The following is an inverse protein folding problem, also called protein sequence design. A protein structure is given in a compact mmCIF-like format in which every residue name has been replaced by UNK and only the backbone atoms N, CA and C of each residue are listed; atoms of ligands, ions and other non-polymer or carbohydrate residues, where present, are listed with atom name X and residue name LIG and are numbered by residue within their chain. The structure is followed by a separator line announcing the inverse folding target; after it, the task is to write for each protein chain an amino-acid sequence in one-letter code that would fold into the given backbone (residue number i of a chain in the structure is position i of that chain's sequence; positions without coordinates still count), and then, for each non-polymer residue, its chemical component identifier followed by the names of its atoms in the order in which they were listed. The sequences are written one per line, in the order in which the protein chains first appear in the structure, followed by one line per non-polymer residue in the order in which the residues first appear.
data_IF_374445477424
#
_entry.id   IF_374445477424
#
_cell.length_a   1.000
_cell.length_b   1.000
_cell.length_c   1.000
_cell.angle_alpha   90.00
_cell.angle_beta   90.00
_cell.angle_gamma   90.00
#
_symmetry.space_group_name_H-M   'P 1'
#
loop_
_entity.id
_entity.type
_entity.pdbx_description
1 polymer ?
#
# COMPACT_ATOMS: atom_id res chain seq x y z
N UNK A 1 -0.81 17.35 -0.23
CA UNK A 1 0.50 17.43 -0.79
C UNK A 1 1.27 16.75 0.42
N UNK A 2 2.38 15.51 0.12
CA UNK A 2 3.20 15.09 1.53
C UNK A 2 4.61 15.59 0.90
N UNK A 3 5.67 16.10 1.65
CA UNK A 3 6.68 16.36 2.02
C UNK A 3 7.90 15.42 2.71
N UNK A 4 9.27 14.98 2.16
CA UNK A 4 9.87 13.96 2.60
C UNK A 4 11.38 14.92 2.61
N UNK A 5 11.94 15.46 3.54
CA UNK A 5 13.79 15.64 3.28
C UNK A 5 14.66 15.34 4.50
N UNK A 6 15.39 15.79 4.63
CA UNK A 6 16.55 15.96 5.39
C UNK A 6 16.32 16.73 6.42
N UNK A 7 16.06 16.76 8.03
CA UNK A 7 15.59 17.68 8.84
C UNK A 7 16.59 18.63 8.84
N UNK A 8 15.78 19.78 9.04
CA UNK A 8 16.32 21.40 9.44
C UNK A 8 15.51 22.57 9.88
N UNK A 9 15.81 22.98 10.82
CA UNK A 9 14.95 24.44 11.11
C UNK A 9 14.54 24.79 9.58
N UNK A 10 13.05 25.40 10.29
CA UNK A 10 12.65 26.06 8.92
C UNK A 10 11.74 25.27 8.16
N UNK A 11 11.45 24.33 8.19
CA UNK A 11 10.95 23.51 6.78
C UNK A 11 9.42 23.68 6.88
N UNK A 12 8.89 23.45 8.48
CA UNK A 12 7.44 23.70 8.23
C UNK A 12 6.81 24.99 8.25
N UNK A 13 7.68 26.22 8.67
CA UNK A 13 7.31 27.62 8.42
C UNK A 13 7.43 28.01 6.65
N UNK A 14 8.14 27.36 5.87
CA UNK A 14 9.10 27.70 4.55
C UNK A 14 7.84 27.16 4.03
N UNK A 15 6.97 25.61 4.49
CA UNK A 15 6.14 25.23 4.06
C UNK A 15 4.25 25.85 3.93
N UNK A 16 4.67 26.40 5.00
CA UNK A 16 3.07 27.14 5.46
C UNK A 16 3.40 28.24 4.78
N UNK A 17 4.21 29.22 4.98
CA UNK A 17 4.07 30.62 3.52
C UNK A 17 4.36 30.32 2.50
N UNK A 18 4.55 29.05 2.32
CA UNK A 18 4.21 28.74 0.42
C UNK A 18 2.90 28.39 0.27
N UNK A 19 2.33 27.48 0.83
CA UNK A 19 0.83 27.62 0.83
C UNK A 19 -0.17 28.91 0.88
N UNK A 20 0.41 29.52 1.89
CA UNK A 20 -0.15 31.04 1.85
C UNK A 20 0.05 31.46 0.90
N UNK A 21 0.91 31.91 0.36
CA UNK A 21 1.34 32.39 -0.92
C UNK A 21 0.70 31.98 -2.08
N UNK A 22 0.27 30.77 -2.14
CA UNK A 22 -0.66 30.02 -3.02
C UNK A 22 -2.32 30.26 -3.04
N UNK A 23 -2.19 31.46 -1.71
CA UNK A 23 -3.89 31.56 -1.27
C UNK A 23 -4.42 30.48 -0.93
N UNK A 24 -3.54 29.49 -0.01
CA UNK A 24 -4.23 28.10 0.59
C UNK A 24 -4.40 28.78 1.98
N UNK A 25 -5.24 27.56 2.50
CA UNK A 25 -5.83 27.19 3.97
C UNK A 25 -5.62 26.18 4.50
N UNK A 26 -4.90 25.92 5.34
CA UNK A 26 -4.67 24.17 5.63
C UNK A 26 -5.87 23.68 6.35
N UNK A 27 -6.37 22.44 6.02
CA UNK A 27 -7.33 21.63 6.74
C UNK A 27 -6.76 21.05 7.61
N UNK A 28 -5.40 20.41 7.33
CA UNK A 28 -5.20 19.54 8.19
C UNK A 28 -3.61 19.02 7.94
N UNK A 29 -3.10 19.39 8.92
CA UNK A 29 -1.19 18.87 9.17
C UNK A 29 -0.99 18.11 10.15
N UNK A 30 0.25 17.14 9.96
CA UNK A 30 0.57 16.31 10.76
C UNK A 30 1.99 16.26 10.34
N UNK A 31 3.05 15.93 11.09
CA UNK A 31 4.70 16.03 10.89
C UNK A 31 5.21 15.16 11.58
N UNK A 32 6.63 14.16 11.10
CA UNK A 32 7.38 13.85 12.01
C UNK A 32 8.62 13.85 11.59
N UNK A 33 9.69 13.90 12.92
CA UNK A 33 11.38 14.10 12.22
C UNK A 33 11.46 12.20 13.07
N UNK A 34 12.35 11.58 12.07
CA UNK A 34 12.79 10.29 12.00
C UNK A 34 13.94 10.88 13.31
N UNK A 35 14.19 10.41 14.57
CA UNK A 35 15.45 11.13 15.11
C UNK A 35 16.88 10.10 14.84
N UNK A 36 16.52 9.31 14.66
CA UNK A 36 17.40 8.11 14.10
C UNK A 36 17.74 8.39 13.17
N UNK A 37 17.48 8.57 12.00
CA UNK A 37 17.50 8.59 10.20
C UNK A 37 17.30 10.09 9.99
N UNK A 38 17.39 11.12 10.81
CA UNK A 38 17.33 12.85 10.66
C UNK A 38 16.46 12.61 9.50
N UNK A 39 15.65 12.13 9.33
CA UNK A 39 14.56 12.20 7.74
C UNK A 39 13.36 12.87 8.35
N UNK A 40 12.94 14.15 8.18
CA UNK A 40 11.53 14.86 8.15
C UNK A 40 10.24 14.46 6.73
N UNK A 41 9.20 14.19 7.41
CA UNK A 41 7.86 13.69 7.11
C UNK A 41 6.81 14.59 7.30
N UNK A 42 6.06 15.39 6.47
CA UNK A 42 4.68 16.10 6.67
C UNK A 42 3.45 16.06 5.39
N UNK A 43 2.55 15.43 6.12
CA UNK A 43 1.10 15.42 5.43
C UNK A 43 0.46 16.76 6.00
N UNK A 44 -0.06 17.24 4.22
CA UNK A 44 -1.15 18.60 4.23
C UNK A 44 -2.34 18.99 3.57
N UNK A 45 -2.89 18.57 4.41
CA UNK A 45 -4.51 18.83 3.00
C UNK A 45 -5.05 20.05 3.09
N UNK A 46 -4.62 21.01 2.38
CA UNK A 46 -4.98 22.09 2.36
C UNK A 46 -5.97 22.64 1.10
N UNK A 47 -6.94 23.29 1.09
CA UNK A 47 -7.58 23.72 -0.02
C UNK A 47 -6.63 25.39 -0.78
N UNK A 48 -6.99 25.67 -1.72
CA UNK A 48 -6.31 26.46 -2.29
C UNK A 48 -7.23 27.02 -4.16
N UNK A 49 -7.16 28.34 -3.72
CA UNK A 49 -7.85 29.11 -5.37
C UNK A 49 -7.79 28.23 -6.35
N UNK A 50 -9.08 27.86 -7.26
CA UNK A 50 -8.60 27.05 -8.45
C UNK A 50 -7.49 27.75 -9.51
N UNK A 51 -6.78 26.33 -9.62
CA UNK A 51 -5.30 26.41 -10.48
C UNK A 51 -5.60 25.26 -10.90
N UNK A 52 -4.44 25.36 -11.85
CA UNK A 52 -3.49 23.93 -12.38
C UNK A 52 -2.63 23.54 -11.26
N UNK A 53 -2.69 22.00 -11.27
CA UNK A 53 -1.89 21.69 -9.98
C UNK A 53 -0.24 21.54 -10.03
N UNK A 54 0.01 21.73 -11.11
CA UNK A 54 1.24 21.63 -11.80
C UNK A 54 1.97 22.96 -11.26
N UNK A 55 1.06 23.67 -11.53
CA UNK A 55 1.88 25.27 -11.24
C UNK A 55 1.40 25.81 -9.98
N UNK A 56 0.53 25.08 -8.90
CA UNK A 56 0.51 25.03 -7.30
C UNK A 56 1.98 23.92 -6.69
N UNK A 57 2.08 23.10 -7.60
CA UNK A 57 3.38 22.03 -7.07
C UNK A 57 4.55 23.26 -7.06
N UNK A 58 4.61 23.48 -8.24
CA UNK A 58 6.04 24.36 -9.04
C UNK A 58 6.23 25.76 -7.72
N UNK A 59 5.60 26.07 -7.48
CA UNK A 59 5.34 27.38 -6.69
C UNK A 59 5.94 26.45 -5.25
N UNK A 60 5.05 25.74 -4.82
CA UNK A 60 5.45 25.42 -3.30
C UNK A 60 6.77 24.55 -3.61
N UNK A 61 7.27 23.36 -4.72
CA UNK A 61 8.67 23.19 -4.64
C UNK A 61 9.86 24.25 -4.62
N UNK A 62 9.37 25.34 -5.26
CA UNK A 62 10.37 26.66 -5.12
C UNK A 62 10.74 27.20 -3.92
N UNK A 63 9.50 27.18 -3.53
CA UNK A 63 9.58 27.83 -2.13
C UNK A 63 10.02 26.81 -1.00
N UNK A 64 10.27 25.75 -0.99
CA UNK A 64 10.99 24.63 -0.07
C UNK A 64 12.12 24.30 -0.59
N UNK A 65 12.73 24.71 -2.36
CA UNK A 65 13.79 23.94 -3.00
C UNK A 65 15.47 23.59 -1.44
N UNK A 66 14.98 24.43 -1.08
CA UNK A 66 16.50 25.09 -0.21
C UNK A 66 16.34 23.25 0.33
N UNK A 67 15.86 22.47 0.89
CA UNK A 67 15.59 21.50 2.16
C UNK A 67 15.47 20.33 1.05
N UNK A 68 15.93 20.66 -0.33
CA UNK A 68 15.99 19.10 -1.22
C UNK A 68 14.72 18.10 -1.43
N UNK A 69 13.79 18.53 -1.00
CA UNK A 69 11.93 17.62 -0.35
C UNK A 69 12.10 16.92 -1.67
N UNK A 70 11.34 15.54 -1.51
CA UNK A 70 10.76 14.78 -2.46
C UNK A 70 9.34 15.31 -1.70
N UNK A 71 8.61 15.92 -3.12
CA UNK A 71 7.23 17.00 -2.64
C UNK A 71 6.05 16.27 -4.10
N UNK A 72 5.21 15.56 -3.20
CA UNK A 72 4.07 15.00 -3.66
C UNK A 72 3.38 15.78 -3.20
N UNK A 73 2.42 16.39 -4.72
CA UNK A 73 0.66 17.09 -4.43
C UNK A 73 -0.34 15.95 -5.62
N UNK A 74 -1.26 16.06 -5.01
CA UNK A 74 -2.64 15.91 -5.90
C UNK A 74 -3.85 16.13 -5.04
N UNK A 75 -4.76 16.29 -6.28
CA UNK A 75 -6.26 16.90 -5.75
C UNK A 75 -6.47 15.55 -5.21
N UNK A 76 -7.54 15.66 -4.02
CA UNK A 76 -8.33 14.96 -3.23
C UNK A 76 -9.03 14.13 -3.89
N UNK A 77 -9.67 14.58 -5.06
CA UNK A 77 -10.80 14.44 -6.29
C UNK A 77 -9.96 13.23 -6.87
N UNK A 78 -8.48 13.51 -7.12
CA UNK A 78 -7.88 12.12 -8.02
C UNK A 78 -7.70 10.70 -7.68
N UNK A 79 -8.49 10.13 -7.42
CA UNK A 79 -7.95 8.85 -6.31
C UNK A 79 -6.57 8.05 -7.48
N UNK A 80 -6.36 7.18 -6.61
CA UNK A 80 -5.20 6.35 -7.09
C UNK A 80 -5.60 5.31 -7.60
N UNK A 81 -4.66 4.97 -8.68
CA UNK A 81 -5.09 3.75 -9.74
C UNK A 81 -4.53 2.76 -8.85
N UNK A 82 -5.08 1.80 -8.77
CA UNK A 82 -4.69 0.35 -8.11
C UNK A 82 -4.58 -0.88 -9.09
N UNK A 83 -4.06 -1.52 -9.41
CA UNK A 83 -3.82 -2.82 -10.07
C UNK A 83 -4.10 -4.13 -8.97
N UNK A 84 -5.32 -5.13 -9.06
CA UNK A 84 -4.38 -5.82 -7.54
C UNK A 84 -4.34 -7.17 -8.38
N UNK A 85 -3.02 -7.74 -7.73
CA UNK A 85 -3.00 -9.37 -7.78
C UNK A 85 -3.61 -10.17 -7.05
N UNK A 86 -4.11 -11.03 -7.74
CA UNK A 86 -4.61 -12.37 -7.05
C UNK A 86 -4.29 -13.81 -7.50
N UNK A 87 -4.15 -14.82 -6.58
CA UNK A 87 -4.06 -16.18 -6.34
C UNK A 87 -5.07 -16.97 -6.66
N UNK A 88 -5.28 -17.94 -6.17
CA UNK A 88 -6.58 -18.86 -6.03
C UNK A 88 -7.22 -18.29 -4.90
N UNK A 89 -6.94 -17.44 -3.83
CA UNK A 89 -7.61 -17.17 -2.41
C UNK A 89 -8.33 -15.44 -2.65
N UNK A 90 -9.33 -15.50 -2.76
CA UNK A 90 -9.99 -14.26 -2.72
C UNK A 90 -10.48 -13.34 -2.30
N UNK A 91 -10.30 -14.01 -0.79
CA UNK A 91 -11.20 -13.08 0.48
C UNK A 91 -10.29 -12.10 0.62
N UNK A 92 -9.35 -11.08 0.02
CA UNK A 92 -9.14 -10.02 0.41
C UNK A 92 -9.29 -9.40 -0.81
N UNK A 93 -9.25 -9.74 -2.31
CA UNK A 93 -9.50 -9.04 -3.44
C UNK A 93 -11.21 -8.86 -2.97
N UNK A 94 -12.54 -9.88 -2.64
CA UNK A 94 -13.48 -9.68 -1.94
C UNK A 94 -14.28 -8.48 -1.27
N UNK A 95 -12.69 -8.34 0.03
CA UNK A 95 -13.09 -7.28 0.71
C UNK A 95 -12.47 -5.91 0.23
N UNK A 96 -11.50 -5.85 -0.54
CA UNK A 96 -11.11 -4.53 -1.45
C UNK A 96 -12.07 -4.22 -2.35
N UNK A 97 -12.79 -4.68 -3.25
CA UNK A 97 -13.79 -4.75 -3.81
C UNK A 97 -15.28 -4.27 -3.62
N UNK A 98 -15.82 -5.26 -2.12
CA UNK A 98 -16.54 -4.72 -1.61
C UNK A 98 -16.31 -3.31 -1.09
N UNK A 99 -15.44 -2.68 -0.10
CA UNK A 99 -15.15 -1.68 0.33
C UNK A 99 -15.06 -0.30 -0.54
N UNK A 100 -14.66 -0.55 -2.40
CA UNK A 100 -14.75 0.38 -3.21
C UNK A 100 -16.35 0.87 -3.37
N UNK A 101 -16.69 -0.20 -3.55
CA UNK A 101 -18.76 0.13 -4.07
C UNK A 101 -18.79 0.80 -2.79
N UNK A 102 -18.70 0.35 -1.67
CA UNK A 102 -19.66 1.28 -0.67
C UNK A 102 -18.51 2.75 -0.55
N UNK A 103 -17.79 2.61 -1.08
CA UNK A 103 -17.03 4.49 -0.81
C UNK A 103 -16.46 4.32 0.46
N UNK A 104 -15.78 2.90 1.02
CA UNK A 104 -15.32 3.55 1.97
C UNK A 104 -13.04 3.11 1.64
N UNK A 105 -13.52 2.90 0.77
CA UNK A 105 -11.97 2.90 -0.32
C UNK A 105 -11.75 3.50 -1.43
N UNK A 106 -11.04 5.06 -1.29
CA UNK A 106 -10.89 5.76 -1.78
C UNK A 106 -10.15 5.75 -2.99
N UNK A 107 -9.86 4.67 -3.93
CA UNK A 107 -9.25 3.95 -5.19
C UNK A 107 -9.87 3.87 -6.09
N UNK A 108 -9.29 3.77 -7.15
CA UNK A 108 -10.15 3.38 -8.78
C UNK A 108 -9.19 1.67 -8.56
N UNK A 109 -10.33 0.84 -8.55
CA UNK A 109 -9.41 -0.60 -8.94
C UNK A 109 -9.12 -0.72 -10.70
N UNK A 110 -8.67 -0.32 -11.15
CA UNK A 110 -8.67 -0.06 -12.46
C UNK A 110 -8.21 -1.84 -13.68
N UNK A 111 -7.64 -2.31 -12.54
CA UNK A 111 -7.69 -4.22 -13.21
C UNK A 111 -7.38 -5.09 -11.97
N UNK A 112 -7.70 -6.20 -12.16
CA UNK A 112 -7.43 -7.39 -11.40
C UNK A 112 -6.38 -8.04 -12.24
N UNK A 113 -4.85 -8.77 -11.94
CA UNK A 113 -4.07 -9.76 -12.67
C UNK A 113 -3.94 -10.92 -12.03
N UNK A 114 -4.83 -11.83 -12.37
CA UNK A 114 -4.47 -13.17 -11.66
C UNK A 114 -3.16 -14.11 -12.57
N UNK A 115 -2.56 -15.12 -11.98
CA UNK A 115 -1.90 -16.31 -12.59
C UNK A 115 -2.93 -17.13 -12.38
N UNK A 116 -3.97 -17.61 -12.12
CA UNK A 116 -5.60 -18.50 -12.23
C UNK A 116 -6.60 -17.57 -12.88
N UNK A 117 -7.61 -18.25 -13.83
CA UNK A 117 -8.28 -17.75 -13.86
C UNK A 117 -9.94 -18.26 -12.75
N UNK A 118 -9.57 -18.40 -11.37
CA UNK A 118 -10.81 -19.13 -10.62
C UNK A 118 -11.73 -17.36 -10.36
N UNK A 119 -10.48 -16.14 -9.74
CA UNK A 119 -11.29 -14.97 -9.34
C UNK A 119 -12.07 -14.20 -10.62
N UNK A 120 -12.09 -14.91 -11.54
CA UNK A 120 -12.45 -14.05 -12.95
C UNK A 120 -13.88 -13.53 -12.74
N UNK A 121 -14.81 -14.55 -12.01
CA UNK A 121 -16.20 -13.85 -12.55
C UNK A 121 -16.49 -12.82 -10.80
N UNK A 122 -15.70 -13.04 -10.17
CA UNK A 122 -15.60 -12.16 -8.70
C UNK A 122 -15.00 -10.68 -9.38
N UNK A 123 -14.32 -10.46 -9.97
CA UNK A 123 -13.62 -9.43 -10.79
C UNK A 123 -14.80 -8.36 -11.61
N UNK A 124 -15.37 -9.81 -12.49
CA UNK A 124 -16.07 -9.06 -13.71
C UNK A 124 -17.83 -8.59 -13.25
N UNK A 125 -18.63 -9.38 -12.05
CA UNK A 125 -19.41 -8.95 -10.99
C UNK A 125 -19.48 -7.32 -10.35
N UNK A 126 -17.76 -6.92 -10.33
CA UNK A 126 -17.81 -5.71 -9.82
C UNK A 126 -17.43 -4.72 -10.63
N UNK A 127 -17.27 -5.04 -12.41
CA UNK A 127 -17.03 -3.94 -13.50
C UNK A 127 -15.55 -3.73 -13.45
N UNK A 128 -14.51 -4.67 -13.34
CA UNK A 128 -13.34 -4.53 -13.07
C UNK A 128 -12.45 -5.49 -13.85
N UNK A 129 -11.81 -5.48 -14.91
CA UNK A 129 -10.92 -5.74 -16.20
C UNK A 129 -10.65 -6.92 -15.72
N UNK A 130 -10.36 -8.59 -16.02
CA UNK A 130 -9.92 -9.23 -15.35
C UNK A 130 -8.61 -9.69 -16.48
N UNK A 131 -7.18 -9.99 -15.73
CA UNK A 131 -6.03 -10.62 -16.94
C UNK A 131 -5.38 -11.51 -16.07
N UNK A 132 -5.42 -12.73 -16.88
CA UNK A 132 -4.92 -14.19 -16.24
C UNK A 132 -3.64 -13.63 -17.24
N UNK A 133 -2.71 -13.97 -16.42
CA UNK A 133 -0.72 -14.03 -16.66
C UNK A 133 -0.50 -15.47 -15.99
N UNK A 134 -0.76 -16.29 -17.09
CA UNK A 134 -0.26 -17.88 -16.27
C UNK A 134 1.74 -17.52 -16.11
N UNK A 135 1.95 -17.60 -15.05
CA UNK A 135 3.51 -17.94 -14.50
C UNK A 135 3.74 -19.69 -14.56
N UNK A 136 5.02 -19.55 -15.01
CA UNK A 136 5.93 -20.38 -15.23
C UNK A 136 7.24 -20.99 -14.60
N UNK A 137 8.19 -21.42 -14.05
CA UNK A 137 9.61 -20.86 -13.66
C UNK A 137 10.24 -20.22 -15.02
N UNK A 138 9.88 -20.73 -16.60
CA UNK A 138 10.70 -20.67 -16.95
C UNK A 138 10.19 -19.44 -18.15
N UNK A 139 8.96 -19.00 -17.97
CA UNK A 139 8.04 -17.87 -18.60
C UNK A 139 7.98 -16.77 -17.16
N UNK A 140 8.53 -16.52 -16.08
CA UNK A 140 8.36 -15.68 -15.06
C UNK A 140 8.65 -14.61 -15.68
N UNK A 141 9.65 -14.43 -16.22
CA UNK A 141 10.24 -12.63 -17.08
C UNK A 141 9.22 -12.38 -17.46
N UNK A 142 8.68 -12.87 -18.52
CA UNK A 142 7.75 -12.87 -19.70
C UNK A 142 6.33 -12.21 -18.68
N UNK A 143 5.96 -12.26 -18.10
CA UNK A 143 4.92 -12.60 -17.16
C UNK A 143 4.91 -11.40 -16.86
N UNK A 144 6.71 -10.87 -15.94
CA UNK A 144 6.47 -9.90 -15.25
C UNK A 144 6.66 -8.94 -16.45
N UNK A 145 7.17 -8.86 -17.70
CA UNK A 145 6.40 -7.92 -18.83
C UNK A 145 5.36 -7.67 -18.84
N UNK A 146 4.45 -8.59 -19.32
CA UNK A 146 3.08 -8.62 -19.32
C UNK A 146 2.89 -7.13 -18.18
N UNK A 147 3.07 -7.91 -16.93
CA UNK A 147 2.27 -6.85 -15.84
C UNK A 147 3.10 -5.50 -15.65
N UNK A 148 4.25 -5.64 -16.29
CA UNK A 148 4.88 -3.68 -16.23
C UNK A 148 3.89 -3.33 -17.31
N UNK A 149 3.65 -4.08 -18.61
CA UNK A 149 2.95 -3.18 -19.76
C UNK A 149 1.41 -3.18 -18.91
N UNK A 150 0.75 -3.85 -18.39
CA UNK A 150 -0.50 -3.58 -17.76
C UNK A 150 -0.57 -2.47 -16.94
N UNK A 151 0.66 -2.38 -15.90
CA UNK A 151 0.65 -0.91 -15.35
C UNK A 151 0.87 0.23 -15.82
N UNK A 152 1.47 0.01 -16.82
CA UNK A 152 1.96 1.11 -17.64
C UNK A 152 0.74 1.52 -18.67
N UNK A 153 0.19 0.87 -19.53
CA UNK A 153 -1.93 0.78 -19.75
C UNK A 153 -2.25 1.51 -19.40
N UNK A 154 -2.46 1.38 -17.71
CA UNK A 154 -3.50 1.61 -16.58
C UNK A 154 -2.94 2.62 -15.58
N UNK A 155 -1.61 3.09 -16.41
CA UNK A 155 -0.88 4.25 -15.37
C UNK A 155 -1.56 3.95 -13.71
N UNK A 156 -1.08 2.63 -13.24
CA UNK A 156 -1.17 2.52 -11.94
C UNK A 156 -0.23 3.44 -10.76
N UNK A 157 -1.09 4.03 -10.08
CA UNK A 157 -0.02 4.18 -9.02
C UNK A 157 0.30 3.52 -7.87
N UNK A 158 -0.55 2.30 -7.62
CA UNK A 158 -0.03 0.73 -6.39
C UNK A 158 -0.17 -0.18 -6.96
N UNK A 159 -0.04 -1.19 -6.86
CA UNK A 159 0.36 -2.35 -6.84
C UNK A 159 -0.14 -3.51 -5.20
N UNK A 160 -1.11 -4.33 -5.58
CA UNK A 160 -1.65 -4.89 -4.26
C UNK A 160 -1.69 -6.36 -4.58
N UNK A 161 -0.58 -6.90 -3.60
CA UNK A 161 -0.79 -8.72 -4.01
C UNK A 161 -2.04 -8.31 -2.54
N UNK A 162 -3.03 -9.10 -3.20
CA UNK A 162 -4.35 -9.15 -2.46
C UNK A 162 -3.81 -11.42 -2.34
N UNK A 163 -2.49 -11.84 -1.64
CA UNK A 163 -2.78 -13.12 -1.64
C UNK A 163 -2.16 -13.74 -2.72
N UNK A 164 -1.31 -12.60 -3.43
CA UNK A 164 -0.23 -13.14 -4.62
C UNK A 164 0.46 -14.10 -4.53
N UNK A 165 0.72 -15.48 -4.82
CA UNK A 165 1.35 -16.62 -4.39
C UNK A 165 2.91 -16.67 -4.75
N UNK A 166 2.85 -16.00 -6.26
CA UNK A 166 4.29 -15.70 -6.84
C UNK A 166 4.97 -14.88 -6.60
N UNK A 167 6.37 -15.09 -5.83
CA UNK A 167 7.61 -14.16 -5.52
C UNK A 167 7.97 -13.10 -6.56
N UNK A 168 7.86 -12.10 -6.87
CA UNK A 168 8.22 -11.15 -7.24
C UNK A 168 9.82 -11.10 -8.01
N UNK A 169 10.18 -11.06 -9.22
CA UNK A 169 11.77 -10.74 -9.08
C UNK A 169 12.51 -9.16 -8.49
N UNK A 170 13.59 -9.51 -7.79
CA UNK A 170 13.99 -8.26 -7.52
C UNK A 170 14.18 -7.30 -8.64
N UNK A 171 14.12 -7.38 -9.78
CA UNK A 171 14.41 -6.07 -10.79
C UNK A 171 12.79 -5.54 -10.30
N UNK A 172 12.08 -6.67 -10.69
CA UNK A 172 10.48 -5.57 -10.86
C UNK A 172 10.21 -5.23 -9.61
N UNK A 173 10.59 -6.29 -8.09
CA UNK A 173 10.31 -4.81 -6.93
C UNK A 173 10.73 -3.85 -7.06
N UNK A 174 11.99 -3.61 -7.58
CA UNK A 174 13.11 -1.74 -7.62
C UNK A 174 12.48 -0.81 -8.54
N UNK A 175 11.80 -1.57 -10.00
CA UNK A 175 11.35 -0.96 -10.67
C UNK A 175 10.29 -0.16 -10.18
N UNK A 176 9.46 -0.45 -9.27
CA UNK A 176 7.96 -0.10 -8.52
C UNK A 176 8.24 -0.24 -6.90
N UNK A 177 9.45 0.22 -6.64
CA UNK A 177 9.82 0.48 -5.21
C UNK A 177 9.11 1.16 -4.55
N UNK A 178 8.32 0.93 -3.66
CA UNK A 178 7.03 2.18 -2.55
C UNK A 178 6.00 2.11 -3.27
N UNK A 179 5.85 1.11 -4.22
CA UNK A 179 4.71 1.08 -4.87
C UNK A 179 3.49 -0.14 -4.90
N UNK A 180 4.72 -1.53 -4.63
CA UNK A 180 3.68 -2.55 -3.99
C UNK A 180 3.69 -2.66 -2.69
N UNK A 181 2.31 -2.92 -2.46
CA UNK A 181 1.41 -3.59 -1.12
C UNK A 181 1.57 -5.01 -1.05
N UNK A 182 2.56 -6.25 -0.08
CA UNK A 182 1.84 -7.35 0.60
C UNK A 182 0.85 -7.08 1.42
N UNK A 183 0.42 -8.59 1.63
CA UNK A 183 -0.46 -8.94 2.69
C UNK A 183 0.59 -9.96 3.41
N UNK A 184 0.79 -10.43 4.74
CA UNK A 184 1.60 -11.83 4.89
C UNK A 184 0.64 -12.12 6.22
N UNK A 185 0.57 -13.53 6.10
CA UNK A 185 -0.86 -14.30 6.91
C UNK A 185 0.14 -14.17 8.47
N UNK A 186 1.12 -13.84 8.86
CA UNK A 186 1.89 -13.67 9.82
C UNK A 186 1.79 -12.60 10.57
N UNK A 187 2.01 -12.69 11.45
CA UNK A 187 2.37 -11.08 12.56
C UNK A 187 4.30 -11.60 12.43
N UNK A 188 4.58 -10.19 11.51
CA UNK A 188 6.24 -10.65 11.61
C UNK A 188 7.06 -9.77 12.65
N UNK A 189 8.06 -10.36 12.73
CA UNK A 189 8.62 -11.51 12.83
C UNK A 189 7.98 -12.78 13.34
N UNK A 190 7.43 -14.13 12.48
CA UNK A 190 6.81 -14.68 12.77
C UNK A 190 6.95 -16.04 11.98
N UNK A 191 6.01 -17.27 11.81
CA UNK A 191 6.19 -18.30 10.95
C UNK A 191 6.57 -18.06 9.44
N UNK A 192 7.75 -18.34 9.07
CA UNK A 192 8.37 -18.52 7.37
C UNK A 192 8.05 -19.75 6.75
N UNK A 193 7.59 -19.74 5.89
CA UNK A 193 7.05 -21.16 4.94
C UNK A 193 5.78 -21.58 4.66
N UNK A 194 5.93 -22.93 4.02
CA UNK A 194 4.67 -23.58 3.92
C UNK A 194 3.54 -23.87 5.01
N UNK A 195 2.27 -23.97 5.13
CA UNK A 195 1.36 -24.49 5.68
C UNK A 195 1.49 -23.23 7.11
N UNK A 196 1.77 -21.80 7.57
CA UNK A 196 1.76 -20.98 8.70
C UNK A 196 0.64 -21.57 9.63
N UNK A 197 -0.83 -21.52 9.56
CA UNK A 197 -1.63 -22.17 10.38
C UNK A 197 -1.65 -23.37 11.00
N UNK A 198 -0.90 -24.39 10.11
CA UNK A 198 -0.81 -25.46 10.77
C UNK A 198 0.48 -25.10 11.94
N UNK A 199 1.96 -25.06 11.63
CA UNK A 199 2.67 -24.78 12.89
C UNK A 199 2.19 -23.93 13.44
N UNK A 200 1.14 -22.55 13.78
CA UNK A 200 0.57 -22.41 14.87
C UNK A 200 -0.27 -23.08 15.57
N UNK A 201 -0.79 -24.14 15.12
CA UNK A 201 -1.75 -25.03 15.90
C UNK A 201 -0.52 -25.62 16.29
N UNK A 202 0.41 -26.12 15.70
CA UNK A 202 1.15 -27.66 16.53
C UNK A 202 1.90 -26.35 17.85
N UNK A 203 2.50 -25.33 17.46
CA UNK A 203 2.92 -24.66 18.66
C UNK A 203 2.00 -24.02 19.39
N UNK A 204 0.60 -24.14 19.62
CA UNK A 204 -0.47 -24.03 20.39
C UNK A 204 -0.40 -22.27 20.70
N UNK A 205 -0.15 -21.33 19.72
CA UNK A 205 0.14 -20.11 19.82
C UNK A 205 -1.46 -19.01 20.42
N UNK A 206 -1.89 -18.26 20.82
CA UNK A 206 -2.69 -17.51 21.76
C UNK A 206 -3.13 -16.39 20.75
N UNK A 207 -2.50 -16.09 19.56
CA UNK A 207 -2.58 -14.47 18.53
C UNK A 207 -2.25 -15.62 17.52
N UNK A 208 -2.81 -15.21 16.42
CA UNK A 208 -2.27 -15.19 15.14
C UNK A 208 -2.85 -13.53 14.32
N UNK A 209 -2.04 -13.41 13.17
CA UNK A 209 -2.15 -11.70 12.72
C UNK A 209 -1.65 -11.97 11.46
N UNK A 210 -1.68 -10.55 10.86
CA UNK A 210 -1.21 -10.33 9.40
C UNK A 210 -0.76 -9.02 9.64
N UNK A 211 0.11 -9.08 8.47
CA UNK A 211 0.86 -7.83 7.98
C UNK A 211 0.80 -7.24 6.49
N UNK A 212 0.39 -6.18 6.85
CA UNK A 212 0.54 -5.16 5.05
C UNK A 212 1.76 -4.73 5.58
N UNK A 213 2.63 -4.58 4.55
CA UNK A 213 4.06 -4.23 4.38
C UNK A 213 4.43 -3.55 2.81
N UNK A 214 4.83 -2.79 2.44
CA UNK A 214 5.87 -2.58 1.07
C UNK A 214 7.00 -3.80 0.90
N UNK A 215 6.35 -4.01 -0.78
CA UNK A 215 7.39 -5.04 -1.22
C UNK A 215 8.96 -4.46 -1.60
N UNK A 216 10.14 -5.39 -1.31
CA UNK A 216 11.67 -5.42 -1.40
C UNK A 216 11.88 -6.27 -2.65
N UNK A 217 13.16 -5.99 -2.84
CA UNK A 217 13.89 -7.42 -3.32
C UNK A 217 14.07 -8.36 -2.35
N UNK A 218 13.98 -8.10 -1.02
CA UNK A 218 14.18 -9.22 0.19
C UNK A 218 12.71 -9.66 0.64
N UNK A 219 12.22 -10.84 0.46
CA UNK A 219 11.31 -11.50 0.71
C UNK A 219 10.79 -11.34 2.03
N UNK A 220 9.61 -10.93 2.08
CA UNK A 220 8.66 -10.60 3.50
C UNK A 220 9.58 -9.55 4.32
N UNK A 221 10.20 -8.88 3.95
CA UNK A 221 11.27 -8.08 4.98
C UNK A 221 10.98 -6.37 4.45
N UNK A 222 10.04 -6.12 3.99
CA UNK A 222 9.47 -4.62 3.35
C UNK A 222 9.14 -3.99 4.47
N UNK A 223 9.73 -2.58 4.17
CA UNK A 223 8.96 -1.35 5.55
C UNK A 223 7.18 -2.04 5.81
N UNK A 224 6.87 -2.04 6.96
CA UNK A 224 5.25 -2.43 7.71
C UNK A 224 5.03 -1.54 7.55
N UNK A 225 3.28 -1.33 7.01
CA UNK A 225 2.71 -0.44 6.90
C UNK A 225 1.52 -0.60 8.01
N UNK A 226 1.07 -1.42 8.38
CA UNK A 226 -0.09 -1.87 9.12
C UNK A 226 0.21 -3.16 9.77
N UNK A 227 -0.12 -3.62 10.90
CA UNK A 227 -0.42 -4.95 11.80
C UNK A 227 -2.13 -5.00 12.22
N UNK A 228 -2.20 -6.66 12.74
CA UNK A 228 -2.86 -6.33 13.75
C UNK A 228 -3.42 -8.22 14.20
N UNK A 229 -4.21 -8.34 15.16
CA UNK A 229 -3.73 -9.84 15.50
C UNK A 229 -5.29 -10.59 16.68
N UNK A 230 -5.60 -10.71 15.98
CA UNK A 230 -6.45 -11.77 16.42
C UNK A 230 -6.37 -13.63 18.00
N UNK A 231 -7.02 -13.14 19.50
CA UNK A 231 -7.03 -14.25 20.25
C UNK A 231 -7.87 -15.55 19.31
N UNK A 232 -7.07 -16.75 20.18
CA UNK A 232 -7.33 -18.13 19.59
C UNK A 232 -6.98 -19.12 20.89
N UNK A 233 -7.73 -19.78 20.71
CA UNK A 233 -8.04 -20.73 21.96
C UNK A 233 -7.50 -22.10 21.32
N UNK A 234 -7.03 -23.14 22.60
CA UNK A 234 -6.95 -24.48 22.27
C UNK A 234 -8.24 -24.94 21.77
N UNK A 235 -9.46 -24.89 21.82
CA UNK A 235 -10.60 -25.10 21.36
C UNK A 235 -10.68 -25.44 19.66
N UNK A 236 -9.58 -24.14 19.24
CA UNK A 236 -9.82 -24.42 17.58
C UNK A 236 -9.11 -25.23 17.18
N UNK A 237 -9.48 -25.83 16.16
CA UNK A 237 -8.69 -26.57 14.92
C UNK A 237 -7.84 -25.78 13.87
N UNK A 238 -7.20 -26.59 13.25
CA UNK A 238 -6.39 -25.62 12.15
C UNK A 238 -7.67 -25.08 11.14
N UNK A 239 -8.47 -25.72 10.56
CA UNK A 239 -8.99 -24.98 9.55
C UNK A 239 -10.18 -23.48 10.36
N UNK A 240 -10.43 -23.89 11.48
CA UNK A 240 -10.53 -22.57 12.67
C UNK A 240 -9.70 -21.27 12.31
N UNK A 241 -8.39 -21.51 12.24
CA UNK A 241 -7.77 -20.66 12.55
C UNK A 241 -7.37 -19.99 10.77
N UNK A 242 -7.15 -21.19 9.69
CA UNK A 242 -7.27 -20.35 8.86
C UNK A 242 -8.38 -19.36 8.23
N UNK A 243 -9.11 -19.68 8.89
CA UNK A 243 -10.55 -18.95 8.83
C UNK A 243 -10.46 -17.15 9.28
N UNK A 244 -10.18 -17.52 10.69
CA UNK A 244 -9.67 -16.33 11.03
C UNK A 244 -8.49 -15.31 10.11
N UNK A 245 -7.60 -16.35 9.82
CA UNK A 245 -6.74 -15.73 9.51
C UNK A 245 -6.91 -14.80 7.99
N UNK A 246 -8.19 -15.50 7.55
CA UNK A 246 -8.57 -14.50 6.10
C UNK A 246 -9.24 -13.45 6.97
N UNK A 247 -9.90 -13.40 7.55
CA UNK A 247 -10.59 -12.11 8.01
C UNK A 247 -9.44 -11.50 8.81
N UNK A 248 -8.65 -11.55 9.83
CA UNK A 248 -7.72 -10.56 9.98
C UNK A 248 -6.64 -10.33 8.71
N UNK A 249 -6.10 -11.24 7.52
CA UNK A 249 -5.81 -10.49 6.19
C UNK A 249 -6.34 -9.47 5.64
N UNK A 250 -7.62 -9.60 5.13
CA UNK A 250 -8.51 -8.83 4.47
C UNK A 250 -8.32 -7.32 5.14
N UNK A 251 -8.66 -7.40 6.48
CA UNK A 251 -9.01 -6.59 7.56
C UNK A 251 -7.41 -5.49 7.38
N UNK A 252 -6.85 -6.02 7.55
CA UNK A 252 -5.45 -5.06 7.33
C UNK A 252 -4.45 -4.85 6.38
N UNK A 253 -5.02 -5.46 5.15
CA UNK A 253 -4.54 -4.77 4.05
C UNK A 253 -5.37 -4.17 3.40
N UNK A 254 -6.93 -4.35 3.92
CA UNK A 254 -8.01 -3.03 3.32
C UNK A 254 -7.41 -1.56 4.51
N UNK A 255 -7.15 -1.34 5.40
CA UNK A 255 -6.43 -0.07 6.24
C UNK A 255 -5.14 0.08 6.06
N UNK A 256 -4.41 -1.02 5.38
CA UNK A 256 -2.77 -0.26 4.50
C UNK A 256 -3.25 0.33 3.31
N UNK A 257 -4.07 -0.35 2.27
CA UNK A 257 -4.63 0.26 0.82
C UNK A 257 -5.05 1.48 1.47
N UNK A 258 -6.20 1.65 2.33
CA UNK A 258 -7.02 3.19 2.33
C UNK A 258 -5.65 3.84 2.68
N UNK A 259 -4.88 4.15 3.85
CA UNK A 259 -4.12 4.87 4.38
C UNK A 259 -3.26 5.46 3.16
N UNK A 260 -3.00 4.41 2.10
CA UNK A 260 -2.16 4.42 0.94
C UNK A 260 -2.64 5.36 0.01
N UNK A 261 -4.05 5.39 -0.26
CA UNK A 261 -5.27 6.08 -0.98
C UNK A 261 -5.13 7.31 -0.48
N UNK A 262 -5.03 7.57 0.92
CA UNK A 262 -5.07 9.19 1.38
C UNK A 262 -4.16 9.41 1.85
N UNK A 263 -3.19 9.22 0.76
CA UNK A 263 -1.01 9.72 1.33
C UNK A 263 -0.92 9.61 2.61
N UNK A 264 -1.28 8.99 3.55
CA UNK A 264 -0.99 8.47 4.75
C UNK A 264 0.01 7.89 5.09
N UNK A 265 0.77 7.12 4.03
CA UNK A 265 2.37 6.72 4.67
C UNK A 265 3.70 7.07 3.86
N UNK A 266 4.41 7.24 4.72
CA UNK A 266 5.83 7.59 4.34
C UNK A 266 6.91 6.46 4.46
N UNK A 267 7.69 6.16 3.61
CA UNK A 267 8.60 5.13 3.83
C UNK A 267 9.83 6.66 4.43
N UNK A 268 10.31 6.01 5.19
CA UNK A 268 11.79 6.04 5.90
C UNK A 268 12.59 4.85 6.27
N UNK A 269 13.74 4.75 5.74
CA UNK A 269 14.17 3.86 6.01
C UNK A 269 13.99 2.59 5.27
N UNK A 270 14.40 2.01 6.46
CA UNK A 270 13.13 0.65 6.57
C UNK A 270 11.69 0.40 7.54
N UNK A 271 11.15 1.26 7.65
CA UNK A 271 10.09 2.13 8.38
C UNK A 271 9.06 2.78 7.44
N UNK A 272 7.66 2.85 8.25
CA UNK A 272 6.55 3.74 7.54
C UNK A 272 6.35 4.50 8.83
N UNK A 273 6.11 6.09 8.74
CA UNK A 273 5.56 6.73 9.28
C UNK A 273 3.95 6.84 8.61
N UNK A 274 3.18 6.94 9.62
CA UNK A 274 1.75 6.65 9.18
C UNK A 274 0.88 7.81 10.00
N UNK A 275 0.15 8.76 9.47
CA UNK A 275 -0.03 10.04 9.47
C UNK A 275 -1.51 9.72 10.66
N UNK A 276 -2.10 9.97 11.15
CA UNK A 276 -3.10 10.22 11.91
C UNK A 276 -3.91 10.22 11.46
N UNK A 277 -5.56 9.17 11.53
CA UNK A 277 -6.83 9.61 10.70
C UNK A 277 -7.91 10.89 11.75
#
# INVERSE_FOLDING_TARGET
MTLRCADAPGIVHATSEAIVAVGGNILENDQFTDPVTGQFCMRTRFEAPSGEVDDVKGRLHADVARFQPILGLRLEAHQRRALVMVSEADHCLADLLYRREQGELPLDLVAVVSNHATCRALSERHDVPYYEVPVAPESKLDAEATLRDLIATYEVDLVVLARYMQILTPAFCNDFAGQIVNIHHSFLPGFKGARPYHQAYERGVKLIGASAHFVTGDLDEGPIIDQDVVRVSHARRPQDLIALGRDIERTVLARAVRLLAEDRVAIVGQRTVVFAQ
#
